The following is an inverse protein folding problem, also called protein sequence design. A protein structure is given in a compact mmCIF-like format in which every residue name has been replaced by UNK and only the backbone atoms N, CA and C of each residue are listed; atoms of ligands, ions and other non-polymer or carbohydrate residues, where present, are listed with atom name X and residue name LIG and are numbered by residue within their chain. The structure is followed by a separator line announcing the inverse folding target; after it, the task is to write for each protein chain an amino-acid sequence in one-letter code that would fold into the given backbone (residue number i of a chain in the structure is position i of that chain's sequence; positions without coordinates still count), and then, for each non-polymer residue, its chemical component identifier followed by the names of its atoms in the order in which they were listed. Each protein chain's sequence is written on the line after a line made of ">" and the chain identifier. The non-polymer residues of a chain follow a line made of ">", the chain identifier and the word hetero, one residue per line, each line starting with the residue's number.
data_IF_386092541487
#
_entry.id   IF_386092541487
#
_cell.length_a   1.000
_cell.length_b   1.000
_cell.length_c   1.000
_cell.angle_alpha   90.00
_cell.angle_beta   90.00
_cell.angle_gamma   90.00
#
_symmetry.space_group_name_H-M   'P 1'
#
loop_
_entity.id
_entity.type
_entity.pdbx_description
1 polymer ?
#
# COMPACT_ATOMS: atom_id res chain seq x y z
N UNK A 1 8.87 3.64 -7.27
CA UNK A 1 8.97 3.20 -9.10
C UNK A 1 9.33 1.95 -9.37
N UNK A 2 8.62 1.46 -9.72
CA UNK A 2 7.95 -0.32 -10.26
C UNK A 2 9.86 -0.76 -10.50
N UNK A 3 9.83 -1.87 -10.18
CA UNK A 3 11.82 -2.04 -10.37
C UNK A 3 11.93 -2.92 -11.58
N UNK A 4 10.40 -3.13 -12.42
CA UNK A 4 10.64 -4.36 -13.69
C UNK A 4 10.60 -3.42 -14.79
N UNK A 5 12.12 -3.63 -15.70
CA UNK A 5 12.32 -3.11 -16.35
C UNK A 5 11.65 -3.63 -18.08
N UNK A 6 11.62 -4.72 -18.00
CA UNK A 6 10.65 -5.58 -18.76
C UNK A 6 9.39 -6.60 -18.65
N UNK A 7 8.89 -7.28 -19.52
CA UNK A 7 7.84 -8.20 -19.09
C UNK A 7 8.76 -9.74 -19.68
N UNK A 8 7.96 -10.02 -19.53
CA UNK A 8 8.42 -12.11 -20.21
C UNK A 8 8.82 -12.09 -21.57
N UNK A 9 8.07 -10.77 -22.40
CA UNK A 9 8.51 -10.98 -24.08
C UNK A 9 9.32 -9.63 -24.41
N UNK A 10 9.79 -9.41 -23.71
CA UNK A 10 11.31 -7.99 -23.72
C UNK A 10 10.03 -6.78 -24.13
N UNK A 11 8.98 -6.41 -23.73
CA UNK A 11 8.09 -5.30 -24.01
C UNK A 11 8.97 -4.24 -22.59
N UNK A 12 8.60 -2.72 -22.75
CA UNK A 12 8.79 -2.28 -21.97
C UNK A 12 7.48 -1.71 -21.21
N UNK A 13 7.22 -1.31 -19.88
CA UNK A 13 5.77 -0.84 -19.28
C UNK A 13 5.71 0.92 -20.09
N UNK A 14 4.89 0.76 -20.71
CA UNK A 14 4.02 2.37 -20.82
C UNK A 14 3.99 3.30 -19.50
N UNK A 15 4.28 4.43 -20.03
CA UNK A 15 4.63 5.41 -18.69
C UNK A 15 2.90 5.53 -17.76
N UNK A 16 1.78 5.26 -18.34
CA UNK A 16 0.31 4.92 -17.52
C UNK A 16 0.69 3.59 -16.54
N UNK A 17 1.19 2.60 -16.79
CA UNK A 17 1.49 1.42 -16.38
C UNK A 17 1.87 1.67 -15.11
N UNK A 18 2.97 2.75 -14.86
CA UNK A 18 3.70 3.29 -14.15
C UNK A 18 3.48 3.89 -12.81
N UNK A 19 2.53 4.51 -13.66
CA UNK A 19 1.27 5.34 -12.32
C UNK A 19 -0.10 4.63 -11.79
N UNK A 20 -0.28 4.47 -10.50
CA UNK A 20 -1.53 4.54 -9.91
C UNK A 20 -1.65 4.84 -8.97
N UNK A 21 -3.01 5.55 -8.77
CA UNK A 21 -3.39 6.54 -8.57
C UNK A 21 -4.07 5.78 -7.25
N UNK A 22 -4.42 6.04 -5.86
CA UNK A 22 -4.52 5.41 -4.63
C UNK A 22 -5.26 6.00 -3.80
N UNK A 23 -6.35 5.81 -3.47
CA UNK A 23 -7.21 6.41 -2.42
C UNK A 23 -7.39 5.85 -1.39
N UNK A 24 -6.89 5.74 -0.29
CA UNK A 24 -6.76 4.95 1.37
C UNK A 24 -7.69 5.54 1.99
N UNK A 25 -8.21 4.32 2.55
CA UNK A 25 -9.51 4.49 3.43
C UNK A 25 -8.93 3.93 4.57
N UNK A 26 -8.23 4.49 5.88
CA UNK A 26 -8.24 4.07 7.03
C UNK A 26 -8.71 3.78 8.26
N UNK A 27 -8.70 2.85 9.66
CA UNK A 27 -9.55 2.95 10.41
C UNK A 27 -8.51 2.75 11.62
N UNK A 28 -8.27 3.67 12.31
CA UNK A 28 -7.49 3.87 13.39
C UNK A 28 -7.79 3.22 14.45
N UNK A 29 -7.44 2.18 15.17
CA UNK A 29 -8.22 1.13 15.85
C UNK A 29 -7.12 1.33 17.39
N UNK A 30 -6.15 2.19 17.52
CA UNK A 30 -5.44 2.30 18.42
C UNK A 30 -6.10 2.51 20.11
N UNK A 31 -7.66 3.44 19.43
CA UNK A 31 -8.22 3.17 20.79
C UNK A 31 -8.95 2.69 21.11
N UNK A 32 -9.69 1.89 20.48
CA UNK A 32 -10.21 0.28 20.03
C UNK A 32 -9.67 -0.84 21.02
N UNK A 33 -8.96 -1.00 20.60
CA UNK A 33 -7.31 -1.93 21.16
C UNK A 33 -6.77 -1.52 22.73
N UNK A 34 -6.92 -0.15 23.40
CA UNK A 34 -6.43 0.31 24.53
C UNK A 34 -5.03 0.60 24.02
N UNK A 35 -4.33 0.37 22.86
CA UNK A 35 -2.67 0.50 22.90
C UNK A 35 -2.16 1.73 23.18
N UNK A 36 -1.05 1.33 23.71
CA UNK A 36 -0.32 2.59 23.84
C UNK A 36 -0.53 3.61 23.33
N UNK A 37 -0.43 4.69 23.67
CA UNK A 37 -0.96 6.26 22.82
C UNK A 37 0.84 6.55 21.25
N UNK A 38 1.71 6.06 22.13
CA UNK A 38 2.60 5.74 20.73
C UNK A 38 2.22 4.63 19.50
N UNK A 39 1.45 3.59 19.61
CA UNK A 39 1.32 2.84 19.26
C UNK A 39 -0.31 2.38 18.68
N UNK A 40 -0.25 2.64 16.84
CA UNK A 40 -1.49 2.42 16.10
C UNK A 40 -1.38 1.34 15.57
N UNK A 41 -2.68 0.52 15.49
CA UNK A 41 -2.80 -0.79 14.53
C UNK A 41 -4.14 -0.06 13.45
N UNK A 42 -3.74 -0.18 12.37
CA UNK A 42 -4.86 0.43 10.95
C UNK A 42 -5.13 -0.50 9.74
N UNK A 43 -6.14 -1.49 9.92
CA UNK A 43 -6.63 -1.57 8.84
C UNK A 43 -7.18 -0.39 7.75
N UNK A 44 -7.21 -1.17 6.65
CA UNK A 44 -7.70 0.10 5.41
C UNK A 44 -8.28 -0.68 4.20
N UNK A 45 -8.46 0.03 3.46
CA UNK A 45 -8.84 -0.52 2.21
C UNK A 45 -8.12 0.39 1.24
N UNK A 46 -7.96 -0.09 0.16
CA UNK A 46 -7.01 1.12 -0.97
C UNK A 46 -7.91 1.03 -2.19
N UNK A 47 -8.28 1.70 -2.73
CA UNK A 47 -9.60 2.10 -4.32
C UNK A 47 -8.47 2.59 -5.44
N UNK A 48 -7.58 1.71 -5.90
CA UNK A 48 -7.04 2.23 -6.62
C UNK A 48 -7.62 2.48 -8.28
N UNK A 49 -7.01 3.35 -9.30
CA UNK A 49 -7.87 3.49 -10.47
C UNK A 49 -8.01 1.99 -11.05
N UNK A 50 -6.67 0.77 -10.71
CA UNK A 50 -6.12 -0.49 -11.41
C UNK A 50 -6.83 -1.47 -10.37
N UNK A 51 -7.32 -1.51 -9.14
CA UNK A 51 -7.44 -2.31 -8.16
C UNK A 51 -7.95 -2.00 -6.99
N UNK A 52 -9.24 -2.88 -6.45
CA UNK A 52 -8.83 -2.39 -5.15
C UNK A 52 -8.30 -3.76 -4.24
N UNK A 53 -8.06 -2.83 -2.55
CA UNK A 53 -7.05 -3.55 -2.40
C UNK A 53 -7.23 -3.60 -0.69
N UNK A 54 -6.93 -3.99 0.29
CA UNK A 54 -6.89 -4.11 1.76
C UNK A 54 -5.14 -4.13 2.18
N UNK A 55 -5.13 -2.88 3.30
CA UNK A 55 -4.18 -2.86 3.90
C UNK A 55 -4.10 -3.01 5.52
N UNK A 56 -2.68 -3.53 5.75
CA UNK A 56 -2.82 -3.82 6.79
C UNK A 56 -1.52 -2.75 7.60
N UNK A 57 -1.61 -1.46 8.45
CA UNK A 57 -0.09 -1.01 8.56
C UNK A 57 -0.50 -1.00 9.96
N UNK A 58 0.67 -0.40 10.43
CA UNK A 58 0.90 -0.60 12.19
C UNK A 58 1.66 0.51 12.61
N UNK A 59 2.11 1.70 13.28
CA UNK A 59 2.57 2.86 13.33
C UNK A 59 3.09 2.58 14.88
N UNK A 60 4.46 2.61 14.68
CA UNK A 60 4.99 3.58 15.99
C UNK A 60 5.83 4.43 16.76
N UNK A 61 5.05 5.54 17.81
CA UNK A 61 5.91 6.70 17.73
C UNK A 61 7.18 6.81 18.69
N UNK A 62 8.34 6.66 18.63
CA UNK A 62 9.58 7.07 19.48
C UNK A 62 9.17 8.00 20.46
N UNK A 63 8.74 9.12 19.78
CA UNK A 63 8.82 10.56 20.35
C UNK A 63 7.54 11.19 19.86
N UNK A 64 6.87 12.08 20.17
CA UNK A 64 6.04 13.10 20.15
C UNK A 64 5.82 13.47 18.21
N UNK A 65 6.86 13.73 17.53
CA UNK A 65 7.08 13.94 16.63
C UNK A 65 7.80 13.46 15.40
N UNK A 66 8.33 11.41 15.80
CA UNK A 66 9.12 10.99 15.30
C UNK A 66 8.69 9.29 15.41
N UNK A 67 8.38 8.46 14.60
CA UNK A 67 7.95 7.20 14.11
C UNK A 67 8.58 6.64 13.07
N UNK A 68 8.42 5.17 13.28
CA UNK A 68 8.20 4.38 12.12
C UNK A 68 7.02 3.76 11.89
N UNK A 69 6.41 3.59 10.34
CA UNK A 69 5.17 2.82 9.97
C UNK A 69 5.80 1.17 9.24
N UNK A 70 4.72 0.45 9.11
CA UNK A 70 5.03 -0.73 8.30
C UNK A 70 3.76 -1.00 8.14
N UNK A 71 3.63 -1.33 6.72
CA UNK A 71 1.90 -1.43 5.91
C UNK A 71 2.69 -2.39 4.72
N UNK A 72 1.69 -3.56 5.30
CA UNK A 72 1.50 -5.03 4.48
C UNK A 72 -0.05 -4.46 3.63
N UNK A 73 0.07 -4.83 2.57
CA UNK A 73 -1.02 -4.59 1.37
C UNK A 73 -1.32 -5.72 0.26
N UNK A 74 -2.84 -6.09 0.19
CA UNK A 74 -2.65 -7.19 -0.86
C UNK A 74 -3.89 -6.85 -1.68
N UNK A 75 -3.84 -7.44 -3.17
CA UNK A 75 -5.12 -6.89 -3.83
C UNK A 75 -5.88 -7.71 -3.70
N UNK A 76 -7.75 -7.18 -3.28
CA UNK A 76 -8.65 -8.08 -3.12
C UNK A 76 -9.13 -8.51 -4.90
N UNK A 77 -9.04 -7.64 -5.46
CA UNK A 77 -10.11 -7.32 -6.94
C UNK A 77 -9.11 -6.18 -8.05
N UNK A 78 -9.17 -7.14 -8.98
CA UNK A 78 -8.65 -6.12 -10.19
C UNK A 78 -9.63 -5.91 -10.79
N UNK A 79 -9.78 -4.87 -11.59
CA UNK A 79 -10.86 -4.58 -12.38
C UNK A 79 -10.47 -5.17 -13.86
N UNK A 80 -9.51 -5.41 -14.40
CA UNK A 80 -9.00 -6.61 -15.47
C UNK A 80 -9.46 -7.90 -15.39
N UNK A 81 -10.31 -8.06 -16.36
CA UNK A 81 -10.70 -9.69 -16.44
C UNK A 81 -9.39 -10.65 -16.64
N UNK A 82 -8.46 -10.27 -17.16
CA UNK A 82 -7.29 -11.15 -17.50
C UNK A 82 -5.96 -10.07 -17.85
N UNK A 83 -5.45 -10.25 -16.34
CA UNK A 83 -4.44 -8.70 -16.32
C UNK A 83 -2.94 -9.98 -16.99
N UNK A 84 -2.11 -9.26 -18.14
CA UNK A 84 -1.26 -9.86 -18.55
C UNK A 84 -0.15 -8.73 -18.48
N UNK A 85 0.93 -9.44 -18.39
CA UNK A 85 2.41 -8.44 -18.43
C UNK A 85 2.13 -7.31 -17.03
N UNK A 86 2.32 -6.39 -17.37
CA UNK A 86 2.59 -5.15 -16.50
C UNK A 86 1.31 -4.78 -15.54
N UNK A 87 0.25 -5.41 -16.11
CA UNK A 87 -0.98 -4.97 -15.21
C UNK A 87 -1.31 -6.25 -13.86
N UNK A 88 -0.51 -7.04 -13.70
CA UNK A 88 0.06 -8.07 -12.77
C UNK A 88 0.54 -6.72 -11.72
N UNK A 89 1.86 -5.93 -12.17
CA UNK A 89 2.28 -5.35 -10.93
C UNK A 89 1.58 -4.52 -10.31
N UNK A 90 0.70 -3.98 -10.68
CA UNK A 90 -0.38 -3.50 -9.52
C UNK A 90 -1.31 -4.28 -8.71
N UNK A 91 -0.96 -5.81 -8.71
CA UNK A 91 -1.87 -6.63 -8.08
C UNK A 91 -0.69 -7.51 -7.59
N UNK A 92 0.00 -6.93 -7.15
CA UNK A 92 0.67 -7.61 -6.11
C UNK A 92 0.79 -7.37 -4.37
N UNK A 93 0.97 -8.47 -3.90
CA UNK A 93 1.45 -8.22 -2.42
C UNK A 93 2.55 -7.00 -1.94
N UNK A 94 2.54 -5.91 -1.37
CA UNK A 94 3.37 -5.25 -1.18
C UNK A 94 3.72 -4.98 0.63
N UNK A 95 4.93 -4.62 0.94
CA UNK A 95 5.19 -4.69 2.21
C UNK A 95 6.16 -3.12 2.18
N UNK A 96 5.66 -1.65 2.87
CA UNK A 96 6.16 -0.51 3.15
C UNK A 96 6.28 -0.39 4.54
N UNK A 97 7.73 -0.27 4.70
CA UNK A 97 8.41 0.21 6.16
C UNK A 97 8.57 1.92 5.78
N UNK A 98 8.57 2.58 6.44
CA UNK A 98 8.91 4.23 6.42
C UNK A 98 8.76 5.05 7.45
N UNK A 99 9.47 6.21 7.53
CA UNK A 99 9.49 7.22 9.18
C UNK A 99 8.46 7.65 8.79
N UNK A 100 7.01 8.10 9.92
CA UNK A 100 6.51 9.13 10.09
C UNK A 100 6.69 10.32 11.10
N UNK A 101 6.43 11.34 10.84
CA UNK A 101 6.64 12.27 11.48
C UNK A 101 5.05 13.43 11.45
N UNK A 102 4.80 13.75 13.20
CA UNK A 102 4.13 14.25 13.81
C UNK A 102 4.46 15.78 13.72
N UNK A 103 4.15 16.80 13.43
CA UNK A 103 3.89 18.00 13.21
C UNK A 103 3.13 19.03 14.14
#
# INVERSE_FOLDING_TARGET
>A
MLSVSNDDLGNKPDFGDRVDIKGRFNANLGNIFKLDPKMDLYPGLDLGLRNFGAHLGFRYFFTEGFGFFTEAGIPIASYKTNPIGFDKLNNQFTFNIGASFNL
#
